data_IF_722766158845
#
_entry.id   IF_722766158845
#
_cell.length_a   1.000
_cell.length_b   1.000
_cell.length_c   1.000
_cell.angle_alpha   90.00
_cell.angle_beta   90.00
_cell.angle_gamma   90.00
#
_symmetry.space_group_name_H-M   'P 1'
#
loop_
_entity.id
_entity.type
_entity.pdbx_description
1 polymer ?
#
# COMPACT_ATOMS: atom_id res chain seq x y z
N UNK A 1 -28.05 11.60 -19.59
CA UNK A 1 -26.80 10.38 -19.28
C UNK A 1 -25.80 10.90 -18.03
N UNK A 2 -25.96 11.14 -16.96
CA UNK A 2 -25.10 11.10 -16.08
C UNK A 2 -23.82 10.62 -15.81
N UNK A 3 -22.48 11.34 -16.03
CA UNK A 3 -21.60 10.86 -16.12
C UNK A 3 -21.08 10.72 -14.68
N UNK A 4 -20.47 9.25 -14.03
CA UNK A 4 -19.86 9.21 -12.94
C UNK A 4 -18.57 9.63 -13.07
N UNK A 5 -17.79 10.86 -11.71
CA UNK A 5 -17.13 11.40 -12.01
C UNK A 5 -16.01 10.71 -11.15
N UNK A 6 -14.82 9.81 -11.23
CA UNK A 6 -14.35 9.51 -10.10
C UNK A 6 -13.79 10.06 -9.48
N UNK A 7 -14.32 10.63 -8.32
CA UNK A 7 -13.52 11.43 -7.22
C UNK A 7 -12.22 10.61 -6.55
N UNK A 8 -11.08 11.18 -7.27
CA UNK A 8 -9.78 10.36 -6.83
C UNK A 8 -9.57 11.25 -5.66
N UNK A 9 -9.59 10.52 -4.57
CA UNK A 9 -9.14 10.67 -3.08
C UNK A 9 -7.86 11.28 -3.29
N UNK A 10 -7.36 12.29 -2.31
CA UNK A 10 -5.90 12.30 -2.11
C UNK A 10 -5.47 11.32 -1.78
N UNK A 11 -5.64 10.59 -0.91
CA UNK A 11 -5.18 9.11 -0.13
C UNK A 11 -4.62 8.30 -1.08
N UNK A 12 -6.11 8.04 -2.22
CA UNK A 12 -5.84 7.34 -3.14
C UNK A 12 -4.29 7.46 -4.46
N UNK A 13 -4.64 8.24 -4.03
CA UNK A 13 -3.26 9.39 -4.76
C UNK A 13 -2.03 9.24 -4.41
N UNK A 14 -2.31 9.57 -3.18
CA UNK A 14 -0.41 9.30 -2.08
C UNK A 14 -0.34 7.48 -2.33
N UNK A 15 -1.30 6.88 -1.87
CA UNK A 15 -1.03 5.75 -1.83
C UNK A 15 -0.66 4.99 -3.15
N UNK A 16 -1.41 5.66 -4.52
CA UNK A 16 -0.65 5.04 -5.67
C UNK A 16 0.76 5.77 -6.00
N UNK A 17 1.33 6.79 -5.72
CA UNK A 17 2.32 7.66 -5.65
C UNK A 17 3.90 6.24 -4.44
N UNK A 18 3.08 5.55 -3.39
CA UNK A 18 3.99 4.89 -2.66
C UNK A 18 4.12 3.54 -3.37
N UNK A 19 3.09 3.19 -3.84
CA UNK A 19 3.18 1.70 -4.50
C UNK A 19 4.18 1.93 -6.01
N UNK A 20 4.19 2.78 -6.92
CA UNK A 20 4.71 3.18 -8.35
C UNK A 20 6.54 2.77 -7.15
N UNK A 21 6.72 4.13 -6.24
CA UNK A 21 7.73 4.27 -5.67
C UNK A 21 8.15 2.55 -5.29
N UNK A 22 7.28 1.60 -4.73
CA UNK A 22 7.86 0.57 -4.24
C UNK A 22 8.08 -0.50 -5.63
N UNK A 23 7.51 -0.17 -6.89
CA UNK A 23 7.94 -1.10 -7.86
C UNK A 23 9.14 -0.07 -8.46
N UNK A 24 9.51 0.60 -8.52
CA UNK A 24 10.87 1.58 -8.91
C UNK A 24 11.71 0.66 -7.96
N UNK A 25 12.01 0.73 -7.07
CA UNK A 25 13.02 0.18 -5.92
C UNK A 25 12.88 -1.73 -6.40
N UNK A 26 11.81 -2.00 -6.48
CA UNK A 26 11.83 -3.64 -6.73
C UNK A 26 12.49 -4.07 -8.01
N UNK A 27 11.98 -2.85 -9.17
CA UNK A 27 12.78 -3.02 -10.37
C UNK A 27 13.98 -2.74 -10.50
N UNK A 28 14.47 -2.14 -9.87
CA UNK A 28 16.21 -1.65 -9.78
C UNK A 28 16.65 -2.63 -9.21
N UNK A 29 16.43 -3.63 -8.59
CA UNK A 29 17.10 -4.60 -7.61
C UNK A 29 16.68 -5.98 -8.67
N UNK A 30 15.47 -5.76 -9.39
CA UNK A 30 15.19 -7.30 -10.17
C UNK A 30 15.96 -7.34 -11.72
N UNK A 31 16.41 -5.72 -11.71
CA UNK A 31 17.44 -5.72 -12.91
C UNK A 31 18.99 -6.11 -12.57
N UNK A 32 19.33 -6.26 -11.71
CA UNK A 32 20.76 -5.91 -10.63
C UNK A 32 21.70 -4.35 -10.80
N UNK A 33 20.92 -3.47 -11.47
CA UNK A 33 21.05 -1.92 -11.37
C UNK A 33 21.81 -1.40 -10.09
N UNK A 34 23.03 -1.25 -10.51
CA UNK A 34 23.99 0.02 -8.95
C UNK A 34 23.28 0.86 -9.20
N UNK A 35 24.14 1.58 -8.10
CA UNK A 35 23.25 2.84 -7.99
C UNK A 35 23.48 3.82 -8.86
N UNK A 36 24.45 3.60 -9.44
CA UNK A 36 25.15 4.31 -10.82
C UNK A 36 23.99 4.18 -11.70
N UNK A 37 23.87 3.00 -12.26
CA UNK A 37 22.83 2.76 -13.58
C UNK A 37 21.30 3.28 -12.83
N UNK A 38 21.24 3.11 -11.59
CA UNK A 38 19.86 3.66 -11.48
C UNK A 38 19.79 5.31 -12.01
N UNK A 39 20.85 5.53 -10.97
CA UNK A 39 20.48 7.44 -11.33
C UNK A 39 21.21 7.46 -12.43
N UNK A 40 21.57 6.79 -13.15
CA UNK A 40 21.79 7.32 -14.87
C UNK A 40 20.09 6.65 -15.61
N UNK A 41 19.68 5.52 -14.83
CA UNK A 41 18.55 5.91 -15.71
C UNK A 41 17.43 6.62 -15.60
N UNK A 42 17.58 7.03 -14.34
CA UNK A 42 16.77 8.31 -13.99
C UNK A 42 16.67 9.43 -14.76
N UNK A 43 17.61 9.84 -14.48
CA UNK A 43 18.59 11.16 -15.29
C UNK A 43 17.40 11.28 -16.48
N UNK A 44 18.35 9.90 -17.30
CA UNK A 44 17.86 9.95 -18.74
C UNK A 44 16.61 9.65 -19.09
N UNK A 45 15.66 9.28 -18.15
CA UNK A 45 14.15 8.92 -18.68
C UNK A 45 13.59 10.51 -18.06
N UNK A 46 13.84 11.42 -16.78
CA UNK A 46 13.02 12.33 -16.60
C UNK A 46 13.94 13.40 -16.24
N UNK A 47 14.99 13.45 -16.43
CA UNK A 47 15.88 14.40 -15.97
C UNK A 47 16.28 14.67 -14.59
N UNK A 48 15.51 13.73 -13.74
CA UNK A 48 15.95 13.84 -11.88
C UNK A 48 16.92 13.00 -11.94
N UNK A 49 17.52 12.75 -10.73
CA UNK A 49 18.55 12.19 -10.25
C UNK A 49 18.05 11.35 -9.02
N UNK A 50 16.72 11.67 -8.72
CA UNK A 50 15.98 10.73 -7.42
C UNK A 50 14.51 10.46 -8.00
N UNK A 51 14.32 9.03 -7.55
CA UNK A 51 12.72 8.54 -7.86
C UNK A 51 11.67 9.74 -7.33
N UNK A 52 12.38 10.51 -5.59
CA UNK A 52 11.61 10.90 -4.89
C UNK A 52 11.21 12.44 -5.59
N UNK A 53 12.04 12.90 -6.25
CA UNK A 53 11.30 13.94 -7.41
C UNK A 53 10.67 14.45 -8.22
N UNK A 54 10.17 12.85 -8.94
CA UNK A 54 9.22 12.16 -9.68
C UNK A 54 7.86 12.50 -9.75
N UNK A 55 7.31 13.30 -10.42
CA UNK A 55 5.95 13.30 -10.76
C UNK A 55 4.84 12.02 -11.30
N UNK A 56 3.58 12.25 -11.23
CA UNK A 56 2.79 10.59 -11.92
C UNK A 56 3.55 10.23 -13.20
N UNK A 57 3.46 11.23 -14.25
CA UNK A 57 4.15 11.02 -15.50
C UNK A 57 5.42 10.66 -15.43
N UNK A 58 6.55 10.83 -14.85
CA UNK A 58 7.98 10.47 -14.52
C UNK A 58 7.82 8.82 -13.86
N UNK A 59 7.06 8.56 -12.66
CA UNK A 59 7.39 7.53 -12.46
C UNK A 59 6.71 6.33 -13.66
N UNK A 60 5.98 6.46 -14.17
CA UNK A 60 5.13 6.07 -14.88
C UNK A 60 6.10 5.74 -16.60
N UNK A 61 6.82 6.79 -16.54
CA UNK A 61 7.81 6.48 -17.89
C UNK A 61 8.96 5.46 -17.26
N UNK A 62 9.83 5.62 -16.20
CA UNK A 62 10.52 4.66 -15.62
C UNK A 62 9.85 3.31 -15.14
N UNK A 63 8.79 3.27 -14.75
CA UNK A 63 7.93 1.61 -14.86
C UNK A 63 7.64 1.28 -16.22
N UNK A 64 7.57 1.79 -17.17
CA UNK A 64 7.44 1.60 -18.49
C UNK A 64 8.59 1.11 -18.92
N UNK A 65 9.66 1.75 -19.11
CA UNK A 65 11.20 1.76 -19.21
C UNK A 65 11.39 0.39 -18.28
N UNK A 66 11.59 -0.03 -17.51
CA UNK A 66 11.72 -0.89 -16.47
C UNK A 66 11.03 -2.22 -16.53
N UNK A 67 9.73 -2.49 -17.55
CA UNK A 67 9.00 -3.34 -18.09
C UNK A 67 9.34 -3.75 -19.37
N UNK A 68 10.30 -2.63 -19.95
CA UNK A 68 10.61 -2.98 -21.46
C UNK A 68 11.79 -3.79 -21.06
N UNK A 69 13.13 -3.81 -20.27
CA UNK A 69 14.11 -4.56 -19.82
C UNK A 69 13.58 -5.91 -18.72
N UNK A 70 12.25 -6.17 -18.90
CA UNK A 70 11.93 -7.75 -18.57
C UNK A 70 11.40 -7.42 -17.49
N UNK A 71 11.05 -6.53 -16.59
CA UNK A 71 10.68 -6.33 -14.95
C UNK A 71 9.24 -6.56 -14.72
N UNK A 72 8.64 -7.26 -14.25
CA UNK A 72 7.01 -7.41 -14.09
C UNK A 72 7.37 -7.08 -12.80
N UNK A 73 6.49 -6.32 -12.20
CA UNK A 73 5.93 -6.22 -10.36
C UNK A 73 5.44 -7.74 -10.00
N UNK A 74 6.03 -8.23 -8.91
CA UNK A 74 5.15 -8.74 -8.00
C UNK A 74 4.17 -8.91 -7.97
N UNK A 75 3.17 -9.98 -8.31
CA UNK A 75 1.87 -9.94 -7.79
C UNK A 75 1.85 -9.74 -6.13
N UNK A 76 0.96 -9.01 -5.89
CA UNK A 76 0.42 -9.06 -4.39
C UNK A 76 0.00 -10.70 -4.83
N UNK A 77 0.24 -11.37 -3.98
CA UNK A 77 0.00 -12.87 -2.82
C UNK A 77 -0.98 -12.33 -2.40
N UNK A 78 -2.00 -13.35 -3.06
CA UNK A 78 -3.49 -13.02 -2.61
C UNK A 78 -3.59 -13.42 -0.82
N UNK A 79 -3.61 -12.58 0.37
CA UNK A 79 -3.22 -12.63 1.59
C UNK A 79 -4.88 -12.74 1.42
N UNK A 80 -5.20 -14.30 1.89
CA UNK A 80 -6.70 -14.38 2.40
C UNK A 80 -7.36 -13.82 3.38
N UNK A 81 -6.80 -12.85 4.48
CA UNK A 81 -7.15 -11.97 4.99
C UNK A 81 -6.72 -10.29 4.60
N UNK A 82 -8.31 -9.82 4.65
CA UNK A 82 -7.69 -8.13 4.60
C UNK A 82 -7.25 -8.14 6.02
N UNK A 83 -6.95 -6.82 6.54
CA UNK A 83 -6.28 -6.26 7.41
C UNK A 83 -7.83 -6.38 8.82
N UNK A 84 -8.95 -5.70 8.54
CA UNK A 84 -9.81 -5.77 9.61
C UNK A 84 -10.37 -7.71 9.66
N UNK A 85 -9.94 -8.90 9.20
CA UNK A 85 -10.21 -10.26 9.30
C UNK A 85 -8.86 -10.51 10.37
N UNK A 86 -7.75 -9.81 9.71
CA UNK A 86 -6.59 -10.23 10.63
C UNK A 86 -6.50 -9.43 12.36
N UNK A 87 -7.11 -8.59 12.43
CA UNK A 87 -7.61 -8.32 13.52
C UNK A 87 -7.95 -8.79 14.19
N UNK A 88 -9.36 -9.21 13.70
CA UNK A 88 -10.28 -9.99 14.24
C UNK A 88 -9.82 -11.02 14.87
N UNK A 89 -8.97 -11.82 13.31
CA UNK A 89 -8.27 -13.43 13.84
C UNK A 89 -7.50 -13.24 15.65
N UNK A 90 -6.61 -12.02 15.17
CA UNK A 90 -5.43 -12.11 16.75
C UNK A 90 -6.07 -11.81 17.64
N UNK A 91 -7.26 -11.20 18.48
CA UNK A 91 -7.91 -10.79 18.83
C UNK A 91 -8.49 -11.94 19.51
N UNK A 92 -9.22 -13.39 18.54
CA UNK A 92 -9.52 -14.25 19.27
C UNK A 92 -8.30 -15.25 19.60
N UNK A 93 -7.62 -14.65 19.12
CA UNK A 93 -6.36 -15.73 19.18
C UNK A 93 -5.64 -15.16 21.09
N UNK A 94 -6.19 -14.23 21.31
CA UNK A 94 -6.02 -13.73 22.83
C UNK A 94 -6.49 -13.64 23.71
N UNK A 95 -7.95 -14.10 23.40
CA UNK A 95 -9.07 -14.98 24.18
C UNK A 95 -8.70 -16.48 24.34
N UNK A 96 -8.14 -17.13 23.53
CA UNK A 96 -7.84 -18.46 23.26
C UNK A 96 -7.04 -18.82 24.26
N UNK A 97 -6.14 -17.62 24.38
CA UNK A 97 -5.09 -17.52 25.39
C UNK A 97 -5.05 -16.94 26.38
N UNK A 98 -6.43 -17.03 26.84
CA UNK A 98 -6.63 -16.12 28.44
C UNK A 98 -6.49 -15.11 28.66
N UNK A 99 -5.68 -14.18 27.67
CA UNK A 99 -5.12 -13.19 27.77
C UNK A 99 -6.13 -11.80 27.62
N UNK A 100 -7.44 -12.30 27.52
CA UNK A 100 -8.73 -11.43 27.71
C UNK A 100 -9.71 -11.81 28.69
N UNK A 101 -10.34 -10.46 29.10
CA UNK A 101 -11.37 -10.96 30.14
C UNK A 101 -12.84 -11.29 29.40
N UNK A 102 -13.06 -10.69 27.90
CA UNK A 102 -13.96 -10.41 27.02
C UNK A 102 -13.10 -10.53 25.78
N UNK A 103 -13.17 -11.70 24.73
CA UNK A 103 -12.55 -11.69 23.48
C UNK A 103 -14.04 -11.31 22.62
N UNK A 104 -14.57 -10.88 22.75
CA UNK A 104 -15.95 -10.16 21.89
C UNK A 104 -16.01 -8.94 21.07
N UNK A 105 -16.57 -8.87 19.89
CA UNK A 105 -16.29 -7.92 18.72
C UNK A 105 -16.18 -6.66 19.75
N UNK A 106 -17.33 -6.90 20.18
CA UNK A 106 -17.77 -5.30 20.78
C UNK A 106 -16.50 -4.88 21.70
N UNK A 107 -16.00 -5.70 22.19
CA UNK A 107 -14.83 -5.78 23.08
C UNK A 107 -13.54 -4.85 22.17
N UNK A 108 -13.22 -5.55 21.35
CA UNK A 108 -12.35 -5.49 20.64
C UNK A 108 -12.63 -4.08 19.59
N UNK A 109 -13.83 -3.52 19.31
CA UNK A 109 -13.87 -1.81 19.05
C UNK A 109 -13.82 -1.23 20.20
N UNK A 110 -14.13 -1.50 21.07
CA UNK A 110 -13.99 -0.46 22.35
C UNK A 110 -12.83 -0.58 22.95
N UNK A 111 -11.82 -1.58 22.89
CA UNK A 111 -9.98 -1.66 22.88
C UNK A 111 -9.39 -0.54 21.61
N UNK A 112 -10.09 -0.58 20.34
CA UNK A 112 -9.46 0.43 19.63
C UNK A 112 -9.59 1.50 19.62
N UNK A 113 -11.19 1.81 20.08
CA UNK A 113 -11.76 3.43 20.38
C UNK A 113 -11.23 3.69 21.35
N UNK A 114 -10.66 2.98 22.73
CA UNK A 114 -9.49 3.65 23.87
C UNK A 114 -8.41 4.04 23.47
N UNK A 115 -7.52 3.15 22.73
CA UNK A 115 -6.59 3.55 22.01
C UNK A 115 -6.23 4.14 21.04
N UNK A 116 -7.58 5.09 19.80
CA UNK A 116 -6.96 5.77 18.87
C UNK A 116 -7.66 7.50 19.80
N UNK A 117 -8.56 7.22 20.93
CA UNK A 117 -9.49 7.95 21.56
C UNK A 117 -10.23 8.76 20.70
N UNK A 118 -10.92 7.78 20.08
CA UNK A 118 -12.30 7.78 18.97
C UNK A 118 -13.08 7.24 18.79
N UNK A 119 -14.47 7.44 18.96
CA UNK A 119 -15.58 6.31 18.46
C UNK A 119 -14.81 5.27 18.01
N UNK A 120 -15.30 4.00 17.50
CA UNK A 120 -15.23 3.22 16.30
C UNK A 120 -16.36 1.89 16.65
N UNK A 121 -17.05 2.28 15.65
CA UNK A 121 -18.55 1.48 15.08
C UNK A 121 -17.92 0.41 13.57
N UNK A 122 -18.19 -0.74 13.85
CA UNK A 122 -18.36 -1.93 12.49
C UNK A 122 -19.61 -1.38 11.72
N UNK A 123 -19.09 -0.64 11.15
CA UNK A 123 -20.77 0.14 9.93
C UNK A 123 -21.36 -0.37 8.89
N UNK A 124 -21.49 -1.52 9.63
CA UNK A 124 -23.40 -2.55 9.43
C UNK A 124 -24.80 -1.44 8.69
N UNK A 125 -24.43 -1.24 7.59
CA UNK A 125 -25.70 -0.54 7.08
C UNK A 125 -26.77 -1.40 6.70
N UNK A 126 -27.75 -1.83 7.65
CA UNK A 126 -28.92 -1.97 7.51
C UNK A 126 -29.47 -2.58 5.76
#
# INVERSE_FOLDING_TARGET
MTRFVAHTSPFAAKDQRRRELGHIHQGRTALGWTEDDYRFHLVEITGAASSADLDAAGRAKVLAHMAKLGFRPKSRSFKPFGQPEKIKWLWKKLDEAGGLRDGSPTALLAFVGRTIGTEVSNGAVA
#
